data_IF_540181574664
#
_entry.id   IF_540181574664
#
_cell.length_a   1.000
_cell.length_b   1.000
_cell.length_c   1.000
_cell.angle_alpha   90.00
_cell.angle_beta   90.00
_cell.angle_gamma   90.00
#
_symmetry.space_group_name_H-M   'P 1'
#
loop_
_entity.id
_entity.type
_entity.pdbx_description
1 polymer ?
#
# COMPACT_ATOMS: atom_id res chain seq x y z
N UNK A 1 24.52 17.93 -17.81
CA UNK A 1 24.71 17.02 -16.69
C UNK A 1 24.30 15.63 -17.52
N UNK A 2 25.11 14.45 -17.67
CA UNK A 2 24.48 13.57 -17.72
C UNK A 2 24.08 12.47 -16.65
N UNK A 3 22.64 12.06 -16.56
CA UNK A 3 22.41 11.79 -15.36
C UNK A 3 22.41 10.25 -15.87
N UNK A 4 23.00 9.10 -14.99
CA UNK A 4 23.62 7.93 -15.17
C UNK A 4 22.34 7.02 -14.59
N UNK A 5 21.77 6.43 -15.68
CA UNK A 5 20.39 5.31 -15.06
C UNK A 5 21.16 3.85 -14.81
N UNK A 6 22.14 3.76 -15.47
CA UNK A 6 22.53 2.28 -15.17
C UNK A 6 22.23 1.47 -13.62
N UNK A 7 21.71 2.36 -13.06
CA UNK A 7 21.15 1.19 -11.74
C UNK A 7 19.55 0.67 -12.09
N UNK A 8 18.90 1.02 -12.71
CA UNK A 8 17.85 1.06 -13.10
C UNK A 8 17.87 -0.39 -14.41
N UNK A 9 18.95 -0.50 -14.94
CA UNK A 9 19.10 -1.61 -16.36
C UNK A 9 18.93 -2.98 -16.05
N UNK A 10 19.16 -3.32 -14.74
CA UNK A 10 18.98 -4.82 -14.27
C UNK A 10 18.28 -5.17 -13.60
N UNK A 11 16.74 -4.52 -13.97
CA UNK A 11 15.47 -4.90 -12.79
C UNK A 11 15.05 -6.03 -13.41
N UNK A 12 14.95 -7.20 -13.04
CA UNK A 12 14.36 -8.30 -12.95
C UNK A 12 12.85 -8.62 -12.15
N UNK A 13 11.59 -8.55 -13.34
CA UNK A 13 10.40 -8.54 -12.99
C UNK A 13 9.28 -9.88 -13.52
N UNK A 14 9.37 -10.31 -11.98
CA UNK A 14 9.00 -12.07 -12.46
C UNK A 14 7.17 -12.12 -13.14
N UNK A 15 6.88 -10.88 -12.98
CA UNK A 15 5.52 -10.97 -13.49
C UNK A 15 5.10 -9.67 -15.10
N UNK A 16 6.57 -10.05 -15.89
CA UNK A 16 6.47 -9.12 -16.97
C UNK A 16 6.08 -9.45 -18.16
N UNK A 17 4.66 -8.92 -18.43
CA UNK A 17 3.84 -9.30 -19.42
C UNK A 17 4.44 -9.44 -20.91
N UNK A 18 5.50 -8.62 -21.22
CA UNK A 18 5.92 -7.76 -22.61
C UNK A 18 7.04 -8.95 -22.87
N UNK A 19 7.51 -10.06 -21.62
CA UNK A 19 8.16 -11.03 -21.99
C UNK A 19 7.79 -12.67 -22.22
N UNK A 20 6.38 -12.20 -22.97
CA UNK A 20 5.28 -13.85 -23.45
C UNK A 20 5.63 -14.21 -24.67
N UNK A 21 5.10 -15.50 -24.55
CA UNK A 21 5.67 -16.40 -26.11
C UNK A 21 4.13 -17.01 -26.24
N UNK A 22 3.85 -17.18 -27.64
CA UNK A 22 2.69 -16.88 -27.92
C UNK A 22 2.03 -18.61 -27.36
N UNK A 23 2.99 -19.37 -27.04
CA UNK A 23 3.51 -20.94 -27.28
C UNK A 23 3.11 -21.22 -25.53
N UNK A 24 3.19 -20.55 -24.45
CA UNK A 24 3.92 -20.68 -23.38
C UNK A 24 2.85 -19.95 -22.67
N UNK A 25 1.87 -20.86 -21.77
CA UNK A 25 0.90 -19.84 -20.70
C UNK A 25 1.72 -18.95 -19.53
N UNK A 26 1.43 -17.70 -19.90
CA UNK A 26 1.74 -16.82 -18.80
C UNK A 26 1.42 -16.48 -17.51
N UNK A 27 0.19 -17.10 -17.09
CA UNK A 27 0.03 -17.09 -15.75
C UNK A 27 0.58 -18.18 -14.97
N UNK A 28 0.80 -19.28 -15.51
CA UNK A 28 1.98 -20.30 -15.33
C UNK A 28 3.60 -20.35 -14.85
N UNK A 29 3.69 -19.55 -16.15
CA UNK A 29 5.02 -18.95 -16.61
C UNK A 29 5.62 -18.01 -15.50
N UNK A 30 4.38 -16.79 -14.82
CA UNK A 30 4.86 -16.13 -13.96
C UNK A 30 5.06 -16.85 -12.20
N UNK A 31 4.29 -17.64 -12.11
CA UNK A 31 4.21 -18.51 -11.07
C UNK A 31 5.33 -19.23 -10.77
N UNK A 32 6.15 -20.07 -12.22
CA UNK A 32 7.58 -20.70 -11.71
C UNK A 32 8.56 -19.41 -12.14
N UNK A 33 8.59 -18.30 -12.23
CA UNK A 33 9.67 -16.93 -12.45
C UNK A 33 9.39 -16.71 -10.87
N UNK A 34 8.23 -16.96 -10.46
CA UNK A 34 8.34 -16.13 -8.85
C UNK A 34 9.20 -16.77 -8.03
N UNK A 35 8.51 -18.44 -7.95
CA UNK A 35 9.45 -19.73 -7.36
C UNK A 35 10.64 -19.36 -7.48
N UNK A 36 11.23 -19.44 -8.79
CA UNK A 36 12.77 -19.80 -8.84
C UNK A 36 13.58 -18.37 -8.77
N UNK A 37 12.86 -17.08 -8.26
CA UNK A 37 13.29 -15.94 -7.85
C UNK A 37 13.20 -15.92 -5.87
N UNK A 38 12.15 -16.67 -5.90
CA UNK A 38 11.94 -16.87 -3.83
C UNK A 38 13.51 -17.77 -3.70
N UNK A 39 13.41 -18.74 -4.95
CA UNK A 39 14.47 -19.73 -4.56
C UNK A 39 15.74 -19.49 -4.32
N UNK A 40 16.19 -18.33 -5.41
CA UNK A 40 17.26 -18.24 -5.43
C UNK A 40 17.45 -16.96 -4.32
N UNK A 41 16.46 -16.16 -3.84
CA UNK A 41 16.58 -15.47 -2.44
C UNK A 41 17.15 -16.02 -1.25
N UNK A 42 16.63 -17.34 -1.07
CA UNK A 42 16.30 -17.87 0.21
C UNK A 42 17.44 -18.61 0.08
N UNK A 43 18.34 -19.27 -0.88
CA UNK A 43 19.54 -19.89 -1.28
C UNK A 43 20.89 -18.63 -0.79
N UNK A 44 20.54 -17.39 -1.40
CA UNK A 44 21.26 -16.23 -0.97
C UNK A 44 21.50 -15.60 0.57
N UNK A 45 20.26 -15.88 1.43
CA UNK A 45 19.59 -15.65 2.54
C UNK A 45 20.47 -16.81 3.67
N UNK A 46 20.48 -18.27 3.14
CA UNK A 46 21.14 -19.48 4.05
C UNK A 46 22.56 -19.23 4.06
N UNK A 47 22.92 -18.75 2.56
CA UNK A 47 24.64 -18.64 2.73
C UNK A 47 25.00 -17.07 3.64
N UNK A 48 24.49 -16.42 3.55
CA UNK A 48 24.69 -15.05 4.00
C UNK A 48 24.22 -15.61 5.98
N UNK A 49 23.55 -16.37 6.43
CA UNK A 49 23.16 -16.90 7.88
C UNK A 49 24.26 -17.87 8.31
N UNK A 50 24.92 -18.53 7.36
CA UNK A 50 26.17 -19.34 7.48
C UNK A 50 27.15 -18.95 7.47
N UNK A 51 27.50 -17.80 7.26
CA UNK A 51 28.52 -16.77 6.95
C UNK A 51 28.76 -16.33 8.09
N UNK A 52 27.41 -15.41 8.83
CA UNK A 52 27.44 -14.67 10.16
C UNK A 52 28.04 -15.77 10.80
N UNK A 53 27.10 -17.53 11.24
CA UNK A 53 27.94 -17.70 12.30
C UNK A 53 28.89 -18.26 12.44
N UNK A 54 30.18 -18.77 11.25
CA UNK A 54 30.76 -18.81 11.13
C UNK A 54 32.16 -17.95 11.43
N UNK A 55 31.38 -16.19 11.00
CA UNK A 55 31.88 -15.18 11.60
C UNK A 55 31.89 -14.90 13.82
N UNK A 56 31.33 -15.87 14.12
CA UNK A 56 31.11 -15.03 15.59
C UNK A 56 31.53 -16.70 16.15
N UNK A 57 32.41 -16.81 15.78
CA UNK A 57 33.10 -17.76 17.28
C UNK A 57 34.65 -17.60 17.02
N UNK A 58 35.00 -16.70 17.96
CA UNK A 58 36.55 -16.94 18.22
C UNK A 58 36.40 -16.82 19.82
N UNK A 59 35.83 -18.45 20.28
CA UNK A 59 35.95 -19.09 21.66
C UNK A 59 37.10 -20.10 21.93
N UNK A 60 38.20 -19.41 21.85
CA UNK A 60 39.31 -20.24 23.24
C UNK A 60 39.20 -21.67 23.00
N UNK A 61 40.19 -22.15 22.67
CA UNK A 61 41.00 -23.66 22.91
C UNK A 61 42.54 -22.75 22.95
N UNK A 62 42.79 -22.44 24.08
CA UNK A 62 44.31 -22.70 24.95
C UNK A 62 44.57 -23.52 25.35
N UNK A 63 45.48 -23.99 24.83
CA UNK A 63 46.43 -25.48 25.58
C UNK A 63 47.92 -24.45 25.96
N UNK A 64 48.29 -24.69 26.78
CA UNK A 64 49.81 -23.79 27.15
C UNK A 64 50.52 -24.80 26.70
N UNK A 65 51.93 -24.45 25.97
CA UNK A 65 52.96 -25.38 25.51
C UNK A 65 54.19 -24.41 24.54
N UNK A 66 54.79 -23.83 25.12
CA UNK A 66 56.38 -23.44 24.66
C UNK A 66 56.69 -23.29 23.67
N UNK A 67 57.97 -21.76 23.59
CA UNK A 67 59.05 -21.67 22.53
C UNK A 67 58.92 -21.98 21.60
N UNK A 68 59.28 -21.13 20.52
CA UNK A 68 60.43 -20.45 20.11
C UNK A 68 60.37 -19.22 18.85
N UNK A 69 61.34 -18.51 18.81
CA UNK A 69 61.48 -17.14 17.76
C UNK A 69 61.52 -18.12 16.81
N UNK A 70 60.94 -17.20 15.43
CA UNK A 70 61.39 -17.45 14.10
C UNK A 70 60.54 -16.49 13.27
N UNK A 71 60.48 -15.47 12.16
CA UNK A 71 60.21 -14.57 10.97
C UNK A 71 58.84 -14.00 11.34
N UNK A 72 59.40 -12.75 11.50
CA UNK A 72 58.26 -11.48 11.11
C UNK A 72 58.61 -11.00 9.90
N UNK A 73 57.30 -11.67 8.68
CA UNK A 73 57.16 -11.02 7.22
C UNK A 73 55.45 -11.53 6.82
N UNK A 74 55.27 -13.00 7.25
CA UNK A 74 54.25 -13.17 7.11
C UNK A 74 52.77 -12.32 7.18
N UNK A 75 52.63 -12.12 8.78
CA UNK A 75 51.51 -11.46 9.32
C UNK A 75 51.21 -10.66 8.97
N UNK A 76 51.75 -9.75 8.47
CA UNK A 76 51.24 -8.17 8.15
C UNK A 76 50.91 -8.43 6.59
N UNK A 77 51.17 -9.31 5.71
CA UNK A 77 50.47 -9.70 4.73
C UNK A 77 48.44 -10.19 4.87
N UNK A 78 48.93 -10.81 5.62
CA UNK A 78 47.42 -11.13 6.18
C UNK A 78 46.45 -10.70 7.04
N UNK A 79 47.36 -9.83 8.08
CA UNK A 79 46.33 -8.40 8.62
C UNK A 79 46.20 -7.89 7.83
N UNK A 80 46.48 -7.31 6.30
CA UNK A 80 45.72 -6.48 5.25
C UNK A 80 45.02 -7.27 4.73
N UNK A 81 44.68 -8.26 4.67
CA UNK A 81 43.41 -9.31 3.80
C UNK A 81 42.54 -9.18 4.71
N UNK A 82 43.05 -9.35 6.08
CA UNK A 82 41.64 -9.71 6.98
C UNK A 82 41.03 -8.04 7.55
N UNK A 83 42.36 -7.07 7.22
CA UNK A 83 41.54 -5.36 7.40
C UNK A 83 41.01 -5.14 6.08
N UNK A 84 40.95 -5.93 5.09
CA UNK A 84 40.15 -5.37 3.69
C UNK A 84 38.72 -6.37 3.73
N UNK A 85 38.59 -7.55 4.51
CA UNK A 85 37.83 -8.35 4.71
C UNK A 85 36.68 -7.39 5.67
N UNK A 86 36.92 -6.68 6.77
CA UNK A 86 36.48 -6.21 7.84
C UNK A 86 35.73 -5.13 7.36
N UNK A 87 36.44 -4.08 5.98
CA UNK A 87 35.98 -3.22 5.81
C UNK A 87 34.83 -3.62 4.47
N UNK A 88 34.59 -4.76 3.53
CA UNK A 88 33.94 -5.71 3.21
C UNK A 88 32.58 -5.74 3.91
N UNK A 89 32.56 -6.23 5.05
CA UNK A 89 31.36 -6.88 5.93
C UNK A 89 31.24 -5.77 6.21
N UNK A 90 31.47 -4.07 6.48
CA UNK A 90 30.99 -2.89 7.59
C UNK A 90 30.21 -2.25 6.64
N UNK A 91 30.33 -2.38 4.60
CA UNK A 91 29.66 -2.28 3.99
C UNK A 91 28.18 -2.77 3.76
N UNK A 92 28.87 -4.52 3.73
CA UNK A 92 27.35 -5.13 3.56
C UNK A 92 26.44 -4.77 4.76
N UNK A 93 26.68 -4.63 6.25
CA UNK A 93 26.21 -4.61 7.36
C UNK A 93 25.91 -3.23 6.86
N UNK A 94 25.78 -2.28 6.51
CA UNK A 94 25.57 -0.84 6.19
C UNK A 94 24.69 -0.62 4.86
N UNK A 95 24.62 -1.60 4.04
CA UNK A 95 23.48 -2.04 2.95
C UNK A 95 22.85 -3.09 3.57
N UNK A 96 22.58 -3.59 4.46
CA UNK A 96 21.77 -4.64 4.97
C UNK A 96 20.55 -3.80 5.78
N UNK A 97 21.40 -3.23 6.80
CA UNK A 97 20.58 -1.97 7.09
C UNK A 97 19.84 -1.50 6.66
N UNK A 98 20.53 -0.11 5.82
CA UNK A 98 19.63 0.59 4.59
C UNK A 98 18.25 -0.23 3.64
N UNK A 99 18.85 -1.55 3.51
CA UNK A 99 17.76 -2.43 3.26
C UNK A 99 16.57 -2.68 3.90
N UNK A 100 16.79 -2.57 5.17
CA UNK A 100 15.71 -3.32 6.26
C UNK A 100 14.82 -2.08 6.55
N UNK A 101 15.78 -0.75 6.98
CA UNK A 101 15.02 0.55 7.00
C UNK A 101 14.00 0.94 5.91
N UNK A 102 14.38 0.43 4.29
CA UNK A 102 13.54 0.75 3.75
C UNK A 102 12.21 -0.23 3.66
N UNK A 103 12.49 -1.55 3.85
CA UNK A 103 11.21 -2.65 3.84
C UNK A 103 10.09 -2.17 4.76
N UNK A 104 10.64 -1.57 6.16
CA UNK A 104 9.95 -0.53 7.13
C UNK A 104 9.51 0.14 6.92
N UNK A 105 9.69 1.35 6.23
CA UNK A 105 8.95 2.28 5.50
C UNK A 105 8.03 1.94 4.82
N UNK A 106 8.26 0.95 3.93
CA UNK A 106 7.26 0.31 3.34
C UNK A 106 5.94 -0.15 3.50
N UNK A 107 6.39 -0.80 4.75
CA UNK A 107 5.27 -1.89 5.71
C UNK A 107 4.39 -0.75 6.47
N UNK A 108 4.93 0.28 6.87
CA UNK A 108 4.17 1.43 7.81
C UNK A 108 3.57 2.38 6.77
N UNK A 109 3.97 2.34 5.38
CA UNK A 109 3.17 3.23 3.80
C UNK A 109 2.08 1.88 3.85
N UNK A 110 2.04 0.71 3.85
CA UNK A 110 0.76 -0.18 3.52
C UNK A 110 -0.45 -0.48 4.70
N UNK A 111 0.36 -0.21 5.86
CA UNK A 111 -0.50 -0.26 7.33
C UNK A 111 -1.70 1.20 7.05
N UNK A 112 -1.42 2.27 6.59
CA UNK A 112 -1.58 3.56 6.25
C UNK A 112 -2.65 3.42 5.40
N UNK A 113 -2.62 2.80 4.41
CA UNK A 113 -3.27 2.79 3.43
C UNK A 113 -4.63 1.28 3.51
N UNK A 114 -4.14 0.22 4.54
CA UNK A 114 -5.03 -0.83 4.91
C UNK A 114 -6.31 -0.07 6.09
N UNK A 115 -5.55 1.00 7.04
CA UNK A 115 -6.08 1.76 8.37
C UNK A 115 -7.68 2.49 7.44
N UNK A 116 -7.59 3.47 6.33
CA UNK A 116 -8.48 3.64 5.33
C UNK A 116 -9.53 3.09 5.03
N UNK A 117 -9.53 1.89 4.69
CA UNK A 117 -10.32 0.96 4.27
C UNK A 117 -11.29 0.20 5.29
N UNK A 118 -10.59 0.58 6.59
CA UNK A 118 -11.52 -0.14 7.93
C UNK A 118 -12.42 0.62 8.48
N UNK A 119 -13.00 1.75 8.38
CA UNK A 119 -14.03 2.76 9.21
C UNK A 119 -15.22 2.37 8.48
N UNK A 120 -16.56 2.05 8.49
CA UNK A 120 -17.59 2.34 8.15
C UNK A 120 -18.88 0.90 9.16
N UNK A 121 -19.13 0.56 9.89
CA UNK A 121 -20.50 0.27 10.65
C UNK A 121 -20.15 0.15 11.76
N UNK A 122 -20.02 1.53 12.32
CA UNK A 122 -20.89 2.72 13.39
C UNK A 122 -22.51 1.66 13.13
N UNK A 123 -23.16 1.83 13.79
CA UNK A 123 -24.67 1.48 13.76
C UNK A 123 -24.91 3.00 14.48
N UNK A 124 -25.34 4.29 14.07
CA UNK A 124 -25.52 5.49 14.29
C UNK A 124 -27.25 5.72 14.31
N UNK A 125 -27.79 4.86 15.42
CA UNK A 125 -29.34 4.80 15.97
C UNK A 125 -29.65 5.96 16.36
N UNK A 126 -28.56 6.67 16.77
CA UNK A 126 -28.91 7.93 17.85
C UNK A 126 -28.80 9.40 17.93
N UNK A 127 -28.86 9.81 16.72
CA UNK A 127 -29.06 10.98 15.92
C UNK A 127 -30.13 11.32 15.24
N UNK A 128 -30.75 10.82 14.32
CA UNK A 128 -31.49 10.66 12.96
C UNK A 128 -32.14 11.87 12.99
N UNK A 129 -33.19 12.55 14.41
CA UNK A 129 -34.51 14.04 14.04
C UNK A 129 -33.72 15.14 14.33
N UNK A 130 -32.74 15.34 14.66
CA UNK A 130 -31.54 16.68 14.93
C UNK A 130 -31.12 16.93 13.49
N UNK A 131 -30.33 16.04 13.00
CA UNK A 131 -29.78 15.95 11.91
C UNK A 131 -30.71 15.82 10.77
N UNK A 132 -31.97 15.32 10.58
CA UNK A 132 -33.28 15.44 9.42
C UNK A 132 -33.33 16.96 9.55
N UNK A 133 -33.43 17.93 10.38
CA UNK A 133 -34.34 19.52 10.40
C UNK A 133 -33.03 20.07 9.65
N UNK A 134 -32.10 20.16 10.15
CA UNK A 134 -31.06 20.63 9.61
C UNK A 134 -30.17 20.27 8.44
N UNK A 135 -30.49 19.20 8.03
CA UNK A 135 -30.08 18.69 6.46
C UNK A 135 -31.20 19.15 5.28
N UNK A 136 -32.60 18.77 5.78
CA UNK A 136 -33.90 19.50 5.13
C UNK A 136 -33.60 20.84 4.46
N UNK A 137 -33.27 21.87 5.77
CA UNK A 137 -33.75 23.25 5.52
C UNK A 137 -31.96 23.29 4.61
N UNK A 138 -30.83 23.21 4.59
CA UNK A 138 -29.84 22.51 3.61
C UNK A 138 -30.06 22.51 3.07
N UNK A 139 -30.24 21.38 2.11
CA UNK A 139 -30.75 20.75 0.91
C UNK A 139 -32.03 21.40 0.12
N UNK A 140 -32.77 21.61 1.14
CA UNK A 140 -34.24 22.14 0.39
C UNK A 140 -34.26 22.76 -0.83
N UNK A 141 -33.65 23.28 -1.58
CA UNK A 141 -33.28 24.13 -2.58
C UNK A 141 -32.65 22.66 -3.60
N UNK A 142 -32.13 22.31 -3.32
CA UNK A 142 -31.58 20.92 -4.29
C UNK A 142 -32.34 19.80 -4.31
N UNK A 143 -33.30 19.60 -3.16
CA UNK A 143 -34.05 19.07 -3.38
C UNK A 143 -35.31 19.35 -3.98
N UNK A 144 -35.93 20.58 -4.34
CA UNK A 144 -36.94 21.06 -5.06
C UNK A 144 -36.57 21.01 -6.46
N UNK A 145 -35.39 21.20 -6.71
CA UNK A 145 -34.99 21.24 -8.39
C UNK A 145 -34.87 19.81 -8.77
N UNK A 146 -34.33 18.60 -7.85
CA UNK A 146 -34.41 17.23 -8.27
C UNK A 146 -36.24 16.79 -8.63
N UNK A 147 -36.97 17.55 -7.95
CA UNK A 147 -38.37 17.06 -7.47
C UNK A 147 -39.02 17.81 -9.14
N UNK A 148 -38.38 18.84 -9.94
CA UNK A 148 -38.28 19.56 -10.79
C UNK A 148 -38.20 18.65 -12.10
N UNK A 149 -37.28 17.79 -12.03
CA UNK A 149 -36.91 17.09 -13.28
C UNK A 149 -37.22 15.70 -13.25
N UNK A 150 -37.38 16.08 -14.83
CA UNK A 150 -38.63 14.81 -15.18
C UNK A 150 -38.02 13.57 -16.19
N UNK A 151 -36.60 13.69 -16.21
CA UNK A 151 -35.64 12.78 -17.57
C UNK A 151 -34.98 11.92 -16.53
N UNK A 152 -35.13 10.87 -16.29
CA UNK A 152 -34.51 9.69 -16.04
C UNK A 152 -32.37 10.27 -15.95
N UNK A 153 -32.44 10.67 -16.99
CA UNK A 153 -30.93 10.90 -17.47
C UNK A 153 -30.24 12.02 -16.58
N UNK A 154 -31.38 13.03 -16.54
CA UNK A 154 -30.80 14.35 -15.41
C UNK A 154 -30.70 13.69 -14.24
N UNK A 155 -32.05 13.34 -13.40
CA UNK A 155 -31.91 12.85 -12.43
C UNK A 155 -30.76 12.08 -11.93
N UNK A 156 -30.70 10.90 -12.71
CA UNK A 156 -29.12 9.84 -12.61
C UNK A 156 -27.87 11.27 -12.29
N UNK A 157 -27.85 12.04 -13.29
CA UNK A 157 -26.49 12.97 -13.52
C UNK A 157 -26.39 13.83 -12.15
N UNK A 158 -27.72 14.34 -11.63
CA UNK A 158 -28.18 15.06 -10.55
C UNK A 158 -27.55 14.33 -9.13
N UNK A 159 -27.84 13.03 -9.43
CA UNK A 159 -27.04 13.07 -7.58
C UNK A 159 -26.54 12.22 -7.65
N UNK A 160 -25.38 11.81 -8.97
CA UNK A 160 -24.33 11.43 -8.97
C UNK A 160 -23.31 12.80 -8.77
N UNK A 161 -23.74 13.59 -9.00
CA UNK A 161 -22.69 15.25 -8.48
C UNK A 161 -23.36 15.55 -7.24
N UNK A 162 -24.39 15.13 -6.63
CA UNK A 162 -24.85 14.68 -5.07
C UNK A 162 -25.10 13.36 -4.35
N UNK A 163 -24.57 12.89 -4.30
CA UNK A 163 -24.02 11.78 -3.33
C UNK A 163 -25.48 11.41 -2.45
N UNK A 164 -24.41 13.26 -1.37
CA UNK A 164 -25.35 13.40 -0.09
C UNK A 164 -26.40 13.02 0.18
N UNK A 165 -27.24 13.64 -1.40
CA UNK A 165 -28.68 13.24 -1.38
C UNK A 165 -29.80 12.17 -1.31
N UNK A 166 -28.95 10.84 -1.58
CA UNK A 166 -29.36 9.72 -1.33
C UNK A 166 -29.37 9.57 -0.33
N UNK A 167 -30.36 9.85 0.63
CA UNK A 167 -30.88 9.18 1.97
C UNK A 167 -32.31 9.39 2.12
N UNK A 168 -32.37 8.43 3.15
CA UNK A 168 -33.75 8.14 3.70
C UNK A 168 -34.89 9.72 3.94
N UNK A 169 -33.71 10.67 4.55
CA UNK A 169 -34.15 11.96 4.87
C UNK A 169 -34.71 12.77 3.64
N UNK A 170 -33.93 12.91 2.23
CA UNK A 170 -34.31 12.76 1.30
C UNK A 170 -35.54 12.02 0.87
N UNK A 171 -35.76 11.34 0.98
CA UNK A 171 -37.04 10.79 0.76
C UNK A 171 -38.45 11.16 1.05
N UNK A 172 -38.21 11.00 2.83
CA UNK A 172 -39.19 11.96 3.30
C UNK A 172 -39.52 12.87 2.74
N UNK A 173 -38.74 14.10 2.46
CA UNK A 173 -39.02 15.49 2.26
C UNK A 173 -39.73 15.16 0.93
N UNK A 174 -39.17 14.62 0.01
CA UNK A 174 -39.70 14.66 -1.67
C UNK A 174 -41.19 13.53 -1.91
N UNK A 175 -42.00 13.40 -0.69
CA UNK A 175 -43.48 12.75 -0.52
C UNK A 175 -44.01 13.97 0.02
N UNK A 176 -43.53 14.76 1.06
CA UNK A 176 -43.90 16.27 1.42
C UNK A 176 -44.25 17.19 0.33
N UNK A 177 -43.23 17.29 -0.15
CA UNK A 177 -43.04 18.49 -1.70
C UNK A 177 -44.23 17.46 -2.54
N UNK A 178 -44.52 16.20 -2.81
CA UNK A 178 -45.52 15.88 -3.62
C UNK A 178 -46.83 15.93 -2.95
N UNK A 179 -46.87 16.25 -2.10
CA UNK A 179 -48.18 16.32 -1.67
C UNK A 179 -48.71 18.39 -1.32
N UNK A 180 -47.42 18.91 -0.83
CA UNK A 180 -47.72 20.46 -1.22
C UNK A 180 -47.98 20.79 -2.83
N UNK A 181 -47.38 19.95 -3.72
CA UNK A 181 -47.37 20.25 -5.04
C UNK A 181 -48.92 19.96 -5.24
N UNK A 182 -49.75 18.82 -4.88
CA UNK A 182 -50.96 18.57 -5.07
C UNK A 182 -52.02 19.37 -4.54
N UNK A 183 -51.53 20.08 -3.01
CA UNK A 183 -52.51 21.15 -2.86
C UNK A 183 -52.45 22.72 -3.33
N UNK A 184 -51.25 22.72 -3.94
CA UNK A 184 -51.02 23.74 -5.02
C UNK A 184 -51.82 24.01 -5.76
N UNK A 185 -51.91 22.64 -6.64
CA UNK A 185 -52.57 22.57 -7.85
C UNK A 185 -54.25 22.65 -7.62
N UNK A 186 -54.57 21.91 -6.54
CA UNK A 186 -56.03 22.20 -6.38
C UNK A 186 -56.45 23.60 -6.06
N UNK A 187 -55.38 24.25 -4.81
CA UNK A 187 -55.83 25.58 -5.07
C UNK A 187 -55.56 26.27 -6.08
N UNK A 188 -54.87 26.49 -7.27
CA UNK A 188 -54.94 26.97 -8.18
C UNK A 188 -56.68 27.00 -9.41
N UNK A 189 -56.73 25.53 -9.42
CA UNK A 189 -57.90 25.26 -9.78
C UNK A 189 -58.80 25.35 -8.87
N UNK A 190 -59.26 25.97 -8.11
CA UNK A 190 -60.84 26.47 -6.70
C UNK A 190 -60.08 27.74 -6.79
N UNK A 191 -59.43 28.31 -7.51
CA UNK A 191 -59.34 29.96 -7.77
C UNK A 191 -59.69 30.56 -9.33
N UNK A 192 -60.27 29.73 -9.81
CA UNK A 192 -60.45 29.94 -11.50
C UNK A 192 -62.43 29.89 -11.36
#
# INVERSE_FOLDING_TARGET
MRIDCGVWDHIYVSHDDDVTSPFVDTPSSFRMRHRVSRDSCCSSCELCGMLETASGSPATTRTPGRADEEEDEEPEAELKKVQAEVKKLEKDEKFFLGHLEAHRRGEKKLEKVLARKGRGKVHIVCKTQQKHKTFVEKYAKEMKHFGMLRRWDDSQKYLSDNPHLVCEESANDLVVLCIDFEIDEVRAVERV
#
